data_IF_567104732231
#
_entry.id   IF_567104732231
#
_cell.length_a   1.000
_cell.length_b   1.000
_cell.length_c   1.000
_cell.angle_alpha   90.00
_cell.angle_beta   90.00
_cell.angle_gamma   90.00
#
_symmetry.space_group_name_H-M   'P 1'
#
loop_
_entity.id
_entity.type
_entity.pdbx_description
1 polymer ?
#
# COMPACT_ATOMS: atom_id res chain seq x y z
N UNK A 1 -40.24 -26.21 -40.87
CA UNK A 1 -39.75 -25.21 -39.90
C UNK A 1 -38.44 -25.70 -39.75
N UNK A 2 -37.29 -24.78 -40.56
CA UNK A 2 -35.85 -25.42 -39.96
C UNK A 2 -35.69 -25.28 -38.54
N UNK A 3 -35.11 -26.61 -38.07
CA UNK A 3 -34.67 -26.77 -37.18
C UNK A 3 -33.09 -26.33 -37.17
N UNK A 4 -33.23 -24.62 -37.26
CA UNK A 4 -31.28 -24.76 -37.28
C UNK A 4 -30.49 -24.38 -35.96
N UNK A 5 -30.03 -26.47 -35.64
CA UNK A 5 -29.42 -26.22 -34.56
C UNK A 5 -27.94 -25.56 -34.83
N UNK A 6 -27.85 -24.48 -33.94
CA UNK A 6 -26.75 -23.26 -33.76
C UNK A 6 -25.62 -24.56 -32.96
N UNK A 7 -24.90 -25.46 -34.11
CA UNK A 7 -23.92 -26.35 -33.79
C UNK A 7 -22.75 -25.40 -33.79
N UNK A 8 -22.60 -24.07 -33.60
CA UNK A 8 -21.22 -23.50 -33.47
C UNK A 8 -20.80 -22.26 -31.84
N UNK A 9 -21.19 -22.82 -31.13
CA UNK A 9 -21.54 -21.53 -30.24
C UNK A 9 -21.41 -22.59 -28.53
N UNK A 10 -20.98 -23.78 -28.48
CA UNK A 10 -20.18 -24.37 -27.33
C UNK A 10 -18.94 -23.98 -28.03
N UNK A 11 -18.54 -22.74 -28.04
CA UNK A 11 -16.76 -22.61 -28.05
C UNK A 11 -15.92 -23.48 -26.78
N UNK A 12 -15.26 -23.98 -27.37
CA UNK A 12 -15.02 -25.23 -26.39
C UNK A 12 -14.25 -24.45 -25.76
N UNK A 13 -14.44 -24.54 -24.21
CA UNK A 13 -13.95 -24.37 -22.80
C UNK A 13 -13.30 -25.60 -23.10
N UNK A 14 -12.23 -25.57 -23.68
CA UNK A 14 -10.94 -26.40 -24.07
C UNK A 14 -10.53 -26.65 -22.74
N UNK A 15 -10.70 -28.02 -21.72
CA UNK A 15 -10.52 -28.54 -20.61
C UNK A 15 -9.11 -28.50 -20.68
N UNK A 16 -8.40 -27.76 -20.67
CA UNK A 16 -6.87 -27.35 -20.65
C UNK A 16 -6.55 -28.40 -18.97
N UNK A 17 -7.31 -28.68 -18.04
CA UNK A 17 -7.24 -29.25 -16.84
C UNK A 17 -6.48 -30.72 -17.12
N UNK A 18 -4.99 -30.07 -16.74
CA UNK A 18 -4.25 -31.30 -16.35
C UNK A 18 -4.13 -31.95 -14.61
N UNK A 19 -4.04 -33.13 -14.58
CA UNK A 19 -4.00 -33.64 -13.32
C UNK A 19 -2.94 -33.28 -12.42
N UNK A 20 -3.19 -32.99 -11.58
CA UNK A 20 -2.73 -32.02 -10.36
C UNK A 20 -1.48 -32.47 -9.87
N UNK A 21 -1.37 -34.11 -9.82
CA UNK A 21 -0.32 -35.18 -9.95
C UNK A 21 -0.24 -35.80 -10.86
N UNK A 22 0.78 -35.87 -11.59
CA UNK A 22 2.08 -35.52 -11.29
C UNK A 22 2.06 -33.90 -11.39
N UNK A 23 2.07 -32.89 -12.33
CA UNK A 23 2.32 -32.13 -12.94
C UNK A 23 2.06 -30.51 -12.22
N UNK A 24 1.50 -30.61 -10.89
CA UNK A 24 1.86 -29.81 -9.95
C UNK A 24 2.46 -29.75 -9.27
N UNK A 25 2.21 -30.97 -7.97
CA UNK A 25 3.04 -31.53 -7.39
C UNK A 25 4.64 -31.97 -7.59
N UNK A 26 5.03 -32.11 -8.75
CA UNK A 26 6.23 -32.30 -9.09
C UNK A 26 7.27 -30.82 -9.17
N UNK A 27 6.29 -29.52 -9.75
CA UNK A 27 6.90 -28.34 -10.02
C UNK A 27 6.83 -27.84 -8.54
N UNK A 28 5.66 -27.80 -7.53
CA UNK A 28 5.83 -27.15 -6.32
C UNK A 28 6.81 -27.53 -5.33
N UNK A 29 7.21 -28.78 -5.40
CA UNK A 29 8.16 -29.50 -4.52
C UNK A 29 9.20 -29.56 -5.27
N UNK A 30 9.65 -29.13 -6.96
CA UNK A 30 10.89 -28.69 -7.14
C UNK A 30 10.84 -26.99 -6.29
N UNK A 31 9.69 -26.13 -7.16
CA UNK A 31 10.42 -24.82 -6.10
C UNK A 31 10.20 -24.92 -4.93
N UNK A 32 9.52 -25.70 -4.15
CA UNK A 32 9.84 -25.22 -2.54
C UNK A 32 11.57 -26.12 -2.13
N UNK A 33 12.34 -27.19 -2.94
CA UNK A 33 13.83 -27.98 -2.66
C UNK A 33 14.44 -26.22 -2.85
N UNK A 34 14.47 -25.66 -4.60
CA UNK A 34 14.51 -24.32 -4.40
C UNK A 34 15.13 -23.27 -3.85
N UNK A 35 13.81 -22.99 -3.04
CA UNK A 35 13.45 -21.79 -2.00
C UNK A 35 14.52 -22.52 -1.25
N UNK A 36 14.22 -23.67 -0.48
CA UNK A 36 14.96 -24.01 0.31
C UNK A 36 16.40 -23.66 0.66
N UNK A 37 17.32 -24.14 -0.76
CA UNK A 37 18.35 -24.45 -0.78
C UNK A 37 18.82 -22.62 -0.86
N UNK A 38 18.44 -21.84 -1.58
CA UNK A 38 17.96 -20.33 -1.46
C UNK A 38 18.31 -19.84 -0.28
N UNK A 39 17.23 -20.31 1.00
CA UNK A 39 17.36 -19.81 2.37
C UNK A 39 18.34 -20.13 2.77
N UNK A 40 18.97 -21.31 2.84
CA UNK A 40 20.21 -22.04 3.35
C UNK A 40 21.10 -21.04 2.80
N UNK A 41 21.41 -21.45 1.43
CA UNK A 41 22.54 -20.54 0.92
C UNK A 41 22.89 -18.98 1.92
N UNK A 42 21.56 -18.32 1.73
CA UNK A 42 21.27 -16.92 2.61
C UNK A 42 22.02 -17.22 3.81
N UNK A 43 21.31 -17.63 4.51
CA UNK A 43 21.58 -18.34 5.53
C UNK A 43 23.36 -18.74 6.01
N UNK A 44 23.89 -18.88 5.21
CA UNK A 44 25.34 -19.05 5.65
C UNK A 44 26.24 -18.07 5.21
N UNK A 45 25.86 -16.85 4.65
CA UNK A 45 26.56 -15.59 4.19
C UNK A 45 26.04 -14.50 5.28
N UNK A 46 24.91 -14.67 5.74
CA UNK A 46 24.24 -13.89 6.46
C UNK A 46 24.07 -14.15 7.58
N UNK A 47 24.99 -13.83 8.83
CA UNK A 47 24.78 -13.51 10.03
C UNK A 47 23.26 -12.86 10.62
N UNK A 48 22.36 -13.77 11.45
CA UNK A 48 21.57 -12.91 12.19
C UNK A 48 22.18 -12.95 13.80
N UNK A 49 22.90 -11.64 13.74
CA UNK A 49 23.08 -11.55 15.05
C UNK A 49 22.27 -11.21 16.37
N UNK A 50 22.47 -11.78 17.36
CA UNK A 50 21.37 -12.05 18.33
C UNK A 50 21.87 -10.57 19.09
N UNK A 51 20.81 -10.15 19.72
CA UNK A 51 21.05 -9.03 21.08
C UNK A 51 21.01 -9.42 21.85
N UNK A 52 21.90 -8.73 23.05
CA UNK A 52 22.01 -8.45 24.43
C UNK A 52 20.46 -8.89 24.87
N UNK A 53 19.91 -9.34 26.32
CA UNK A 53 19.05 -10.05 26.90
C UNK A 53 18.22 -8.60 27.57
N UNK A 54 17.42 -8.56 26.99
CA UNK A 54 16.25 -7.26 27.10
C UNK A 54 16.11 -6.56 28.30
N UNK A 55 16.64 -5.38 28.24
CA UNK A 55 16.85 -4.81 29.72
C UNK A 55 15.87 -3.55 29.67
N UNK A 56 14.89 -3.36 30.58
CA UNK A 56 13.68 -2.66 30.37
C UNK A 56 14.13 -0.93 30.55
N UNK A 57 15.31 -0.61 31.57
CA UNK A 57 15.87 0.07 31.69
C UNK A 57 16.69 1.15 30.76
N UNK A 58 17.00 -0.03 29.76
CA UNK A 58 17.90 0.69 27.91
C UNK A 58 16.67 0.44 27.06
N UNK A 59 16.73 1.44 26.44
CA UNK A 59 15.50 1.65 24.95
C UNK A 59 17.02 1.61 24.21
N UNK A 60 16.76 0.81 23.12
CA UNK A 60 17.57 0.17 21.77
C UNK A 60 17.48 1.40 20.94
N UNK A 61 18.07 2.27 20.52
CA UNK A 61 18.32 3.37 19.81
C UNK A 61 19.56 3.07 18.53
N UNK A 62 18.74 2.86 17.06
CA UNK A 62 17.41 2.61 16.91
C UNK A 62 16.36 1.77 17.24
N UNK A 63 15.38 1.53 17.63
CA UNK A 63 14.48 1.08 17.89
C UNK A 63 13.99 0.68 16.48
N UNK A 64 14.15 -0.72 15.63
CA UNK A 64 14.02 -0.58 14.19
C UNK A 64 12.63 -1.81 14.35
N UNK A 65 11.74 -1.84 13.87
CA UNK A 65 10.74 -2.11 13.39
C UNK A 65 11.46 -3.82 12.57
N UNK A 66 10.84 -4.96 12.20
CA UNK A 66 11.38 -6.33 11.43
C UNK A 66 10.56 -5.41 9.78
N UNK A 67 12.04 -5.52 8.63
CA UNK A 67 11.56 -5.08 7.97
C UNK A 67 9.62 -4.88 7.04
N UNK A 68 9.23 -5.74 7.05
CA UNK A 68 7.93 -6.05 6.61
C UNK A 68 6.90 -5.60 7.49
N UNK A 69 7.23 -4.90 8.93
CA UNK A 69 6.55 -3.66 9.30
C UNK A 69 7.00 -2.26 8.89
N UNK A 70 8.41 -1.98 9.09
CA UNK A 70 9.26 -0.68 8.57
C UNK A 70 9.03 0.44 7.80
N UNK A 71 7.66 -0.15 6.94
CA UNK A 71 6.61 1.09 6.21
C UNK A 71 5.83 1.44 6.87
N UNK A 72 5.20 0.78 7.85
CA UNK A 72 4.23 1.45 8.63
C UNK A 72 4.68 2.07 9.87
N UNK A 73 5.92 1.29 10.46
CA UNK A 73 6.78 2.50 11.62
C UNK A 73 7.28 3.78 10.24
N UNK A 74 7.15 3.84 9.34
CA UNK A 74 7.60 4.79 8.77
C UNK A 74 6.02 5.80 8.30
N UNK A 75 5.13 5.49 8.55
CA UNK A 75 4.25 6.12 8.75
C UNK A 75 4.10 6.89 9.61
N UNK A 76 4.16 5.87 11.16
CA UNK A 76 4.23 6.88 12.55
C UNK A 76 5.27 8.00 12.51
N UNK A 77 5.83 8.62 11.53
CA UNK A 77 6.84 9.86 11.58
C UNK A 77 5.98 11.00 10.95
N UNK A 78 4.74 10.85 10.53
CA UNK A 78 3.57 11.51 9.74
C UNK A 78 2.80 11.71 10.50
N UNK A 79 2.26 10.61 10.99
CA UNK A 79 0.69 10.46 11.96
C UNK A 79 0.42 10.09 13.05
N UNK A 80 -0.28 10.10 13.74
CA UNK A 80 -0.44 9.97 14.93
C UNK A 80 -0.62 7.87 15.37
N UNK A 81 -0.74 7.27 15.67
CA UNK A 81 -0.28 6.14 16.14
C UNK A 81 -1.57 5.34 15.97
N UNK A 82 -2.76 6.01 16.52
CA UNK A 82 -4.12 5.73 16.40
C UNK A 82 -4.60 5.16 14.86
N UNK A 83 -3.85 6.28 14.12
CA UNK A 83 -4.14 6.26 12.53
C UNK A 83 -2.98 5.32 11.83
N UNK A 84 -1.98 5.54 11.69
CA UNK A 84 -0.92 4.93 11.15
C UNK A 84 -1.01 3.88 11.65
N UNK A 85 -1.41 3.31 12.82
CA UNK A 85 -1.20 1.50 13.56
C UNK A 85 -2.16 1.03 13.21
N UNK A 86 -3.48 1.50 13.34
CA UNK A 86 -4.96 0.67 13.08
C UNK A 86 -5.91 1.17 12.16
N UNK A 87 -5.71 2.70 12.15
CA UNK A 87 -7.01 3.09 10.88
C UNK A 87 -6.37 2.51 9.54
N UNK A 88 -5.54 2.93 8.97
CA UNK A 88 -4.71 2.94 7.99
C UNK A 88 -4.31 1.57 7.09
N UNK A 89 -4.08 0.48 8.64
CA UNK A 89 -3.88 -1.23 8.24
C UNK A 89 -5.06 -1.62 7.78
N UNK A 90 -5.94 -1.22 8.62
CA UNK A 90 -7.27 -1.46 8.78
C UNK A 90 -7.61 -1.61 7.17
N UNK A 91 -7.78 -0.08 6.76
CA UNK A 91 -8.31 -0.16 5.64
C UNK A 91 -7.45 -0.57 4.40
N UNK A 92 -6.78 -0.76 4.65
CA UNK A 92 -5.53 -1.57 3.20
C UNK A 92 -6.28 -3.08 3.76
N UNK A 93 -6.38 -3.80 4.42
CA UNK A 93 -7.00 -4.97 4.68
C UNK A 93 -8.19 -5.34 3.99
N UNK A 94 -9.26 -4.33 4.52
CA UNK A 94 -10.70 -4.30 4.20
C UNK A 94 -10.73 -3.85 2.24
N UNK A 95 -9.80 -2.97 2.08
CA UNK A 95 -9.70 -2.59 0.66
C UNK A 95 -9.32 -3.82 0.14
N UNK A 96 -8.43 -4.64 0.62
CA UNK A 96 -7.57 -5.87 -0.56
C UNK A 96 -9.06 -6.60 -0.81
N UNK A 97 -9.51 -6.74 0.73
CA UNK A 97 -11.28 -7.98 1.02
C UNK A 97 -12.14 -7.67 -0.06
N UNK A 98 -12.16 -6.24 -0.31
CA UNK A 98 -13.32 -5.20 -1.25
C UNK A 98 -12.77 -5.64 -2.65
N UNK A 99 -11.76 -5.92 -2.76
CA UNK A 99 -11.20 -5.90 -3.97
C UNK A 99 -12.39 -6.54 -5.16
N UNK A 100 -12.37 -8.05 -4.98
CA UNK A 100 -13.95 -8.36 -6.07
C UNK A 100 -15.25 -8.40 -6.39
N UNK A 101 -15.06 -7.91 -4.88
CA UNK A 101 -16.19 -6.99 -4.67
C UNK A 101 -16.61 -5.76 -5.40
N UNK A 102 -15.27 -5.04 -5.78
CA UNK A 102 -14.91 -3.35 -6.62
C UNK A 102 -15.10 -3.59 -8.32
N UNK A 103 -13.93 -4.47 -8.19
CA UNK A 103 -13.76 -5.03 -9.65
C UNK A 103 -15.04 -5.58 -10.61
N UNK A 104 -15.78 -4.80 -11.19
CA UNK A 104 -16.64 -5.72 -11.93
C UNK A 104 -16.04 -6.20 -13.22
N UNK A 105 -15.27 -5.80 -14.10
CA UNK A 105 -14.57 -6.22 -14.96
C UNK A 105 -14.32 -7.66 -15.37
N UNK A 106 -14.94 -8.47 -16.12
CA UNK A 106 -14.48 -9.93 -15.90
C UNK A 106 -13.33 -10.13 -17.08
N UNK A 107 -12.85 -9.16 -17.52
CA UNK A 107 -11.96 -9.66 -18.76
C UNK A 107 -10.34 -9.86 -17.57
N UNK A 108 -9.34 -10.65 -18.04
CA UNK A 108 -8.40 -10.71 -17.12
C UNK A 108 -8.45 -11.20 -15.68
N UNK A 109 -9.84 -12.28 -15.82
CA UNK A 109 -9.62 -12.95 -14.77
C UNK A 109 -9.11 -14.85 -15.05
N UNK A 110 -7.54 -14.80 -14.07
CA UNK A 110 -7.19 -15.87 -14.22
C UNK A 110 -5.76 -15.39 -15.00
N UNK A 111 -5.48 -14.22 -16.04
CA UNK A 111 -4.67 -13.87 -16.94
C UNK A 111 -3.87 -13.09 -16.37
N UNK A 112 -2.96 -12.62 -16.35
CA UNK A 112 -1.99 -10.84 -16.40
C UNK A 112 -2.76 -10.38 -17.74
N UNK A 113 -3.08 -9.22 -17.96
CA UNK A 113 -3.46 -8.62 -18.71
C UNK A 113 -3.30 -6.81 -18.37
N UNK A 114 -2.28 -5.80 -19.02
CA UNK A 114 -2.44 -4.92 -18.57
C UNK A 114 -3.57 -3.70 -19.49
N UNK A 115 -3.38 -4.30 -21.26
CA UNK A 115 -4.37 -3.79 -21.54
C UNK A 115 -5.96 -3.53 -21.74
N UNK A 116 -6.64 -4.70 -20.72
CA UNK A 116 -7.95 -4.33 -20.71
C UNK A 116 -8.34 -3.70 -19.38
N UNK A 117 -7.18 -4.00 -17.96
CA UNK A 117 -7.09 -3.48 -16.71
C UNK A 117 -6.40 -2.18 -16.46
N UNK A 118 -5.83 -1.37 -16.96
CA UNK A 118 -4.79 -0.28 -17.13
C UNK A 118 -5.30 0.43 -15.62
N UNK A 119 -6.33 1.37 -15.25
CA UNK A 119 -6.95 1.60 -14.04
C UNK A 119 -6.50 0.91 -13.04
N UNK A 120 -6.95 0.02 -13.10
CA UNK A 120 -6.75 -1.65 -11.34
C UNK A 120 -5.66 -1.60 -11.20
N UNK A 121 -4.56 -2.11 -12.40
CA UNK A 121 -3.22 -2.15 -12.07
C UNK A 121 -2.61 -0.98 -11.76
N UNK A 122 -2.68 0.37 -12.69
CA UNK A 122 -2.18 1.16 -12.17
C UNK A 122 -2.29 1.64 -10.38
N UNK A 123 -3.38 1.88 -10.51
CA UNK A 123 -4.19 1.90 -8.49
C UNK A 123 -3.03 0.82 -7.62
N UNK A 124 -2.95 -0.16 -8.24
CA UNK A 124 -2.78 -1.12 -7.22
C UNK A 124 -0.81 -1.01 -7.09
N UNK A 125 -0.61 -1.06 -8.43
CA UNK A 125 0.80 -0.93 -8.73
C UNK A 125 1.52 0.59 -7.89
N UNK A 126 0.85 1.63 -7.92
CA UNK A 126 0.84 2.86 -7.44
C UNK A 126 0.77 2.80 -5.67
N UNK A 127 0.29 2.11 -5.23
CA UNK A 127 0.34 1.69 -4.07
C UNK A 127 1.02 0.93 -3.54
N UNK A 128 1.16 -0.40 -3.97
CA UNK A 128 2.60 -1.11 -3.71
C UNK A 128 4.15 -0.66 -4.07
N UNK A 129 4.33 0.49 -5.00
CA UNK A 129 5.24 1.11 -5.45
C UNK A 129 5.78 2.17 -4.21
N UNK A 130 4.51 2.89 -3.36
CA UNK A 130 4.43 3.31 -2.05
C UNK A 130 4.72 2.89 -1.20
N UNK A 131 4.16 1.50 -0.77
CA UNK A 131 4.60 0.75 0.26
C UNK A 131 5.70 0.64 0.34
N UNK A 132 6.73 -0.28 -1.18
CA UNK A 132 7.98 -0.62 -0.95
C UNK A 132 8.91 0.70 -0.78
N UNK A 133 8.80 1.87 -1.25
CA UNK A 133 9.57 2.68 -0.99
C UNK A 133 9.72 3.13 0.38
N UNK A 134 8.31 3.21 1.25
CA UNK A 134 8.48 3.43 2.79
C UNK A 134 9.14 2.18 3.28
N UNK A 135 8.99 0.86 3.20
CA UNK A 135 10.23 0.03 3.58
C UNK A 135 11.56 0.72 3.43
N UNK A 136 11.70 0.79 1.95
CA UNK A 136 13.02 1.68 1.78
C UNK A 136 13.69 2.55 2.72
N UNK A 137 13.22 3.44 3.02
CA UNK A 137 13.31 4.71 3.46
C UNK A 137 13.36 3.98 5.12
N UNK A 138 12.62 3.92 5.73
CA UNK A 138 12.96 2.77 7.18
C UNK A 138 13.48 2.05 7.15
N UNK A 139 13.94 1.58 6.54
CA UNK A 139 14.72 0.10 6.32
C UNK A 139 16.70 0.88 5.92
N UNK A 140 16.66 1.56 5.21
CA UNK A 140 18.10 2.07 5.08
C UNK A 140 17.91 3.74 5.15
N UNK A 141 17.15 4.03 5.25
CA UNK A 141 17.49 6.03 5.09
C UNK A 141 17.14 6.69 6.39
N UNK A 142 16.44 5.81 6.95
CA UNK A 142 16.52 5.66 8.97
C UNK A 142 17.81 5.63 9.57
N UNK A 143 18.06 6.52 10.42
CA UNK A 143 19.55 6.23 10.84
C UNK A 143 19.35 6.46 12.52
N UNK A 144 19.98 6.76 13.78
CA UNK A 144 20.15 6.76 14.88
C UNK A 144 19.23 8.16 15.43
N UNK A 145 17.96 7.42 16.49
CA UNK A 145 16.95 8.40 17.28
C UNK A 145 16.25 8.81 16.17
N UNK A 146 15.70 7.35 14.51
CA UNK A 146 15.17 7.45 13.41
C UNK A 146 14.92 8.56 12.67
N UNK A 147 16.19 9.45 12.59
CA UNK A 147 16.57 10.58 11.87
C UNK A 147 16.72 10.65 10.16
N UNK A 148 16.14 11.31 9.41
CA UNK A 148 16.76 11.24 7.88
C UNK A 148 17.37 11.03 7.76
N UNK A 149 18.22 10.34 7.11
CA UNK A 149 20.19 10.20 6.05
C UNK A 149 19.42 10.07 4.72
N UNK A 150 20.27 10.57 3.76
CA UNK A 150 20.70 10.33 2.58
C UNK A 150 21.53 9.78 2.47
N UNK A 151 21.34 8.93 0.99
CA UNK A 151 22.29 8.15 1.12
C UNK A 151 23.54 8.02 0.86
N UNK A 152 24.23 9.04 0.53
CA UNK A 152 25.56 9.80 0.80
C UNK A 152 26.13 10.49 1.73
N UNK A 153 25.40 10.67 3.06
CA UNK A 153 25.22 10.86 4.70
C UNK A 153 25.56 10.04 5.49
N UNK A 154 26.96 9.88 6.07
CA UNK A 154 27.22 8.93 7.16
C UNK A 154 26.05 9.09 8.30
N UNK A 155 26.04 7.53 8.87
CA UNK A 155 25.38 8.68 10.02
C UNK A 155 26.51 9.13 11.29
N UNK A 156 25.58 10.39 11.83
CA UNK A 156 26.04 10.64 12.83
C UNK A 156 25.48 10.75 14.07
N UNK A 157 25.91 11.15 15.32
CA UNK A 157 24.81 11.05 16.32
C UNK A 157 24.34 12.15 16.75
N UNK A 158 25.66 13.54 16.14
CA UNK A 158 25.07 15.08 16.19
C UNK A 158 24.31 15.69 15.59
N UNK A 159 22.98 15.61 15.53
CA UNK A 159 21.94 15.87 14.81
C UNK A 159 21.67 17.20 15.14
N UNK A 160 21.31 18.51 14.00
CA UNK A 160 20.47 19.72 14.44
C UNK A 160 18.71 19.46 15.17
N UNK A 161 18.40 19.98 15.97
CA UNK A 161 17.05 20.23 16.74
C UNK A 161 15.90 20.09 14.91
N UNK A 162 14.91 18.97 14.88
CA UNK A 162 14.14 19.15 13.97
C UNK A 162 13.40 20.81 13.78
N UNK A 163 13.16 21.56 12.42
CA UNK A 163 12.17 22.50 12.42
C UNK A 163 11.03 22.12 13.57
N UNK A 164 10.91 23.34 14.13
CA UNK A 164 9.35 23.75 14.62
C UNK A 164 8.21 23.18 13.56
N UNK A 165 7.35 22.34 13.93
CA UNK A 165 6.46 21.68 13.73
C UNK A 165 5.09 22.71 13.69
N UNK A 166 4.40 23.31 12.83
CA UNK A 166 2.89 23.81 12.94
C UNK A 166 1.91 23.07 12.46
N UNK A 167 0.63 23.77 13.13
CA UNK A 167 -1.00 22.51 12.77
C UNK A 167 -1.84 23.69 12.10
N UNK A 168 -2.16 23.28 10.71
CA UNK A 168 -3.50 24.20 10.29
C UNK A 168 -4.29 24.68 11.64
N UNK A 169 -4.64 26.15 10.72
CA UNK A 169 -5.81 26.38 11.69
C UNK A 169 -6.96 25.60 11.20
N UNK A 170 -7.94 25.05 12.37
CA UNK A 170 -9.08 23.95 12.61
C UNK A 170 -10.08 24.41 11.72
N UNK A 171 -10.48 25.29 10.88
CA UNK A 171 -11.54 25.66 10.14
C UNK A 171 -10.87 25.79 8.59
N UNK A 172 -9.53 25.61 8.26
CA UNK A 172 -8.78 25.81 7.48
C UNK A 172 -8.86 24.15 7.18
N UNK A 173 -8.47 23.92 7.48
CA UNK A 173 -7.74 21.90 8.22
C UNK A 173 -8.95 21.35 7.27
N UNK A 174 -10.51 21.36 8.00
CA UNK A 174 -11.47 21.00 7.85
C UNK A 174 -11.80 21.42 6.14
N UNK A 175 -11.67 22.26 6.04
CA UNK A 175 -11.97 22.73 4.31
C UNK A 175 -10.92 22.42 3.63
N UNK A 176 -9.54 22.12 3.80
CA UNK A 176 -9.03 21.82 3.00
C UNK A 176 -9.78 19.49 2.55
N UNK A 177 -9.21 19.00 4.05
CA UNK A 177 -10.17 17.82 3.97
C UNK A 177 -10.94 17.69 2.90
N UNK A 178 -12.43 18.47 3.32
CA UNK A 178 -13.38 18.44 2.86
C UNK A 178 -13.24 18.79 1.29
N UNK A 179 -12.55 19.58 0.97
CA UNK A 179 -12.34 20.05 -0.53
C UNK A 179 -11.86 18.97 -0.92
N UNK A 180 -10.79 18.33 -0.62
CA UNK A 180 -9.68 17.11 -1.16
C UNK A 180 -10.80 16.27 -1.54
N UNK A 181 -11.78 15.47 -0.58
CA UNK A 181 -12.51 14.61 -0.52
C UNK A 181 -13.58 15.17 -1.94
N UNK A 182 -14.32 15.86 -1.61
CA UNK A 182 -15.25 16.10 -2.55
C UNK A 182 -14.64 16.61 -3.83
N UNK A 183 -13.77 16.89 -4.25
CA UNK A 183 -13.05 17.72 -5.51
C UNK A 183 -12.53 16.25 -6.04
N UNK A 184 -11.82 15.17 -4.92
CA UNK A 184 -11.63 14.22 -5.66
C UNK A 184 -12.70 13.21 -6.10
N UNK A 185 -13.59 13.23 -5.26
CA UNK A 185 -15.02 12.35 -5.87
C UNK A 185 -15.87 13.18 -7.33
N UNK A 186 -15.41 14.33 -7.08
CA UNK A 186 -16.54 14.56 -8.72
C UNK A 186 -15.63 14.86 -9.73
N UNK A 187 -14.37 15.18 -9.92
CA UNK A 187 -13.13 15.01 -10.70
C UNK A 187 -13.08 13.96 -11.50
N UNK A 188 -13.17 12.87 -11.57
CA UNK A 188 -13.80 12.11 -12.53
C UNK A 188 -14.78 11.54 -12.83
N UNK A 189 -16.15 11.91 -12.16
CA UNK A 189 -16.96 12.66 -13.00
C UNK A 189 -17.26 13.46 -13.97
N UNK A 190 -16.22 14.73 -13.89
CA UNK A 190 -16.36 15.79 -14.79
C UNK A 190 -15.67 15.89 -15.73
N UNK A 191 -14.46 15.00 -16.16
CA UNK A 191 -13.26 14.73 -16.85
C UNK A 191 -14.05 13.84 -17.93
N UNK A 192 -15.05 14.52 -18.75
CA UNK A 192 -15.92 13.70 -19.85
C UNK A 192 -16.60 12.10 -19.51
N UNK A 193 -17.58 11.70 -18.84
CA UNK A 193 -18.33 10.47 -18.81
C UNK A 193 -17.45 9.30 -18.65
N UNK A 194 -16.62 9.06 -17.97
CA UNK A 194 -15.36 8.28 -17.61
C UNK A 194 -16.05 6.71 -17.80
N UNK A 195 -15.89 6.32 -18.75
CA UNK A 195 -15.95 4.89 -19.24
C UNK A 195 -16.04 3.55 -18.37
N UNK A 196 -14.70 4.35 -17.72
CA UNK A 196 -14.15 3.27 -16.44
C UNK A 196 -15.61 2.94 -15.07
N UNK A 197 -15.98 4.20 -14.68
CA UNK A 197 -16.52 4.43 -14.05
C UNK A 197 -18.08 4.19 -14.33
N UNK A 198 -18.55 4.53 -15.08
CA UNK A 198 -19.78 4.74 -15.65
C UNK A 198 -21.23 3.39 -15.19
N UNK A 199 -20.12 1.71 -15.17
CA UNK A 199 -20.80 0.82 -15.33
C UNK A 199 -20.95 0.68 -13.48
N UNK A 200 -20.43 1.71 -12.67
CA UNK A 200 -20.46 1.28 -11.38
C UNK A 200 -21.46 1.87 -10.74
N UNK A 201 -22.54 1.30 -9.50
CA UNK A 201 -22.97 1.78 -8.90
C UNK A 201 -22.59 2.51 -8.06
N UNK A 202 -23.61 3.73 -7.36
CA UNK A 202 -22.78 4.78 -6.47
C UNK A 202 -22.15 4.25 -5.43
N UNK A 203 -22.47 2.97 -4.38
CA UNK A 203 -21.85 2.41 -3.40
C UNK A 203 -20.27 2.13 -3.51
N UNK A 204 -20.26 1.32 -4.76
CA UNK A 204 -19.19 0.87 -5.11
C UNK A 204 -17.85 1.75 -5.72
N UNK A 205 -18.56 3.40 -6.11
CA UNK A 205 -17.47 4.34 -6.63
C UNK A 205 -17.14 5.36 -5.56
N UNK A 206 -18.09 4.80 -4.97
CA UNK A 206 -17.63 6.07 -3.43
C UNK A 206 -16.65 5.06 -2.43
N UNK A 207 -16.90 3.99 -2.46
CA UNK A 207 -15.96 3.09 -1.89
C UNK A 207 -14.30 3.02 -2.43
N UNK A 208 -14.40 2.76 -4.05
CA UNK A 208 -13.59 2.51 -4.39
C UNK A 208 -12.89 4.35 -4.83
N UNK A 209 -13.16 5.19 -4.95
CA UNK A 209 -12.91 6.59 -4.49
C UNK A 209 -12.55 6.84 -3.54
N UNK A 210 -12.70 6.37 -2.14
CA UNK A 210 -12.52 7.01 -0.94
C UNK A 210 -11.43 5.95 -0.58
N UNK A 211 -11.04 4.36 -0.87
CA UNK A 211 -9.71 3.97 -0.64
C UNK A 211 -8.61 4.71 -1.51
N UNK A 212 -8.75 5.06 -2.83
CA UNK A 212 -7.90 5.59 -3.77
C UNK A 212 -7.47 7.29 -3.16
N UNK A 213 -8.80 7.91 -2.75
CA UNK A 213 -8.70 9.68 -1.65
C UNK A 213 -7.64 9.44 -0.61
N UNK A 214 -8.18 8.16 0.14
CA UNK A 214 -7.25 7.95 1.18
C UNK A 214 -5.62 7.43 0.76
N UNK A 215 -5.14 7.06 -0.14
CA UNK A 215 -4.10 6.39 -0.43
C UNK A 215 -3.40 7.86 -0.81
N UNK A 216 -3.84 8.50 -1.85
CA UNK A 216 -3.22 10.00 -2.43
C UNK A 216 -3.24 10.95 -0.70
N UNK A 217 -3.86 10.63 -0.24
CA UNK A 217 -4.38 11.61 1.07
C UNK A 217 -3.03 11.12 1.99
N UNK A 218 -3.09 9.72 1.94
CA UNK A 218 -1.61 9.53 2.77
C UNK A 218 -0.38 10.18 2.33
N UNK A 219 -0.01 9.92 1.00
CA UNK A 219 1.00 10.36 0.58
C UNK A 219 0.89 12.14 0.33
N UNK A 220 0.12 12.39 0.40
CA UNK A 220 -0.16 13.97 0.25
C UNK A 220 0.07 14.47 1.39
N UNK A 221 -0.30 13.93 2.37
CA UNK A 221 0.29 14.66 4.02
C UNK A 221 1.73 14.42 4.21
N UNK A 222 2.06 13.23 3.81
CA UNK A 222 3.90 13.22 3.98
C UNK A 222 4.45 14.21 3.58
N UNK A 223 4.01 14.45 1.88
CA UNK A 223 4.30 15.97 1.56
C UNK A 223 4.59 17.26 2.05
N UNK A 224 3.18 17.15 2.56
CA UNK A 224 2.57 18.47 3.45
C UNK A 224 3.56 18.91 5.24
N UNK A 225 4.14 17.66 5.42
CA UNK A 225 4.99 17.27 6.37
C UNK A 225 6.30 17.77 6.58
N UNK A 226 6.31 17.24 4.67
CA UNK A 226 7.95 17.41 4.76
C UNK A 226 8.31 18.89 3.97
N UNK A 227 7.44 19.44 3.11
CA UNK A 227 7.83 20.61 2.62
C UNK A 227 7.21 21.62 3.23
N UNK A 228 6.38 21.90 4.28
CA UNK A 228 5.46 22.94 5.14
C UNK A 228 5.63 22.77 6.08
N UNK A 229 6.28 21.91 6.97
CA UNK A 229 6.28 21.39 8.63
C UNK A 229 4.91 21.31 8.98
N UNK A 230 4.37 20.70 8.27
CA UNK A 230 2.51 20.82 8.60
C UNK A 230 2.65 19.44 9.55
N UNK A 231 2.13 19.63 11.29
CA UNK A 231 1.92 18.40 11.76
C UNK A 231 0.54 17.62 11.75
N UNK A 232 -0.30 18.58 12.07
CA UNK A 232 -1.87 18.53 12.13
C UNK A 232 -2.35 19.19 10.93
N UNK A 233 -3.02 18.46 10.22
CA UNK A 233 -4.35 19.32 9.39
C UNK A 233 -5.37 19.59 10.41
N UNK A 234 -5.91 18.39 10.87
CA UNK A 234 -7.00 18.65 11.95
C UNK A 234 -6.35 18.41 13.12
N UNK A 235 -6.50 19.51 14.42
CA UNK A 235 -5.92 19.45 15.81
C UNK A 235 -7.36 19.36 16.22
N UNK A 236 -7.52 18.57 17.36
CA UNK A 236 -8.53 18.27 17.98
C UNK A 236 -8.38 17.67 19.52
N UNK A 237 -9.05 18.07 20.53
CA UNK A 237 -8.74 17.69 21.72
C UNK A 237 -8.81 15.30 21.72
N UNK A 238 -8.93 15.43 20.65
CA UNK A 238 -9.45 13.56 20.74
C UNK A 238 -8.83 13.39 18.99
N UNK A 239 -8.89 13.85 18.61
CA UNK A 239 -8.76 13.44 16.70
C UNK A 239 -7.93 14.36 16.29
N UNK A 240 -6.03 13.77 15.83
CA UNK A 240 -5.46 14.58 15.33
C UNK A 240 -4.93 13.89 14.26
N UNK A 241 -5.06 14.53 12.88
CA UNK A 241 -5.11 14.02 11.44
C UNK A 241 -3.82 15.12 10.64
#
# INVERSE_FOLDING_TARGET
MEIRRHEGELAELKDDRVFTWPNLVVKEFLAAIIVTIGILFYSFYVDAPLSELADPAHAENPAKAPWYFAGLQEQLVYFDPWYAGVVLPSLIVVGLMLLPYLDNNPKGNGYFTFRERKFAIVVFLSGYVFWYLLVYIGTVLRGPYWTFFWPWQEWTHSFPAPAPLHNLPLPLGIALLVGFYTVGLLFPLYIKKGTLFHNLDIIRYALTMGLILTMIGTAGKMILRLAFNIKYIIATPWINI
#
